data_IF_947824515321
#
_entry.id   IF_947824515321
#
_cell.length_a   1.000
_cell.length_b   1.000
_cell.length_c   1.000
_cell.angle_alpha   90.00
_cell.angle_beta   90.00
_cell.angle_gamma   90.00
#
_symmetry.space_group_name_H-M   'P 1'
#
loop_
_entity.id
_entity.type
_entity.pdbx_description
1 polymer ?
#
# COMPACT_ATOMS: atom_id res chain seq x y z
N UNK A 1 -4.59 -31.30 10.25
CA UNK A 1 -2.64 -31.05 10.17
C UNK A 1 -2.62 -29.72 10.04
N UNK A 2 -1.87 -29.22 10.68
CA UNK A 2 -1.64 -27.63 10.87
C UNK A 2 -0.55 -27.61 9.25
N UNK A 3 -1.07 -26.73 8.27
CA UNK A 3 0.24 -26.38 6.98
C UNK A 3 1.29 -25.69 7.95
N UNK A 4 2.70 -25.76 7.96
CA UNK A 4 3.51 -25.00 9.04
C UNK A 4 3.93 -23.60 8.07
N UNK A 5 3.02 -23.44 6.80
CA UNK A 5 2.90 -22.42 5.66
C UNK A 5 2.07 -21.67 6.00
N UNK A 6 0.83 -22.52 6.73
CA UNK A 6 -0.21 -20.99 7.30
C UNK A 6 0.21 -20.46 8.55
N UNK A 7 -0.09 -18.95 7.73
CA UNK A 7 -0.47 -18.21 8.86
C UNK A 7 -1.06 -18.53 10.24
N UNK A 8 -0.15 -18.22 11.26
CA UNK A 8 -1.34 -18.20 12.69
C UNK A 8 -2.74 -17.72 12.56
N UNK A 9 -3.41 -17.90 13.45
CA UNK A 9 -4.69 -16.81 13.45
C UNK A 9 -4.74 -17.07 14.92
N UNK A 10 -4.88 -14.96 14.59
CA UNK A 10 -5.45 -14.18 16.16
C UNK A 10 -6.92 -13.96 16.07
N UNK A 11 -7.28 -15.14 16.91
CA UNK A 11 -8.79 -14.62 17.05
C UNK A 11 -9.17 -13.47 17.82
N UNK A 12 -10.21 -12.51 17.59
CA UNK A 12 -10.31 -11.46 19.12
C UNK A 12 -9.46 -10.36 18.71
N UNK A 13 -7.71 -10.78 18.41
CA UNK A 13 -7.00 -9.69 17.88
C UNK A 13 -7.76 -8.25 16.82
N UNK A 14 -8.29 -7.16 16.91
CA UNK A 14 -8.59 -6.50 16.28
C UNK A 14 -10.25 -6.61 15.67
N UNK A 15 -11.18 -7.20 16.60
CA UNK A 15 -11.64 -7.72 16.46
C UNK A 15 -12.76 -6.97 16.21
N UNK A 16 -13.32 -6.70 15.40
CA UNK A 16 -14.62 -5.48 15.10
C UNK A 16 -13.98 -4.63 14.67
N UNK A 17 -12.84 -4.41 14.39
CA UNK A 17 -11.63 -3.59 13.70
C UNK A 17 -11.72 -3.29 12.27
N UNK A 18 -11.01 -1.96 11.77
CA UNK A 18 -11.23 -2.23 10.48
C UNK A 18 -9.60 -1.68 9.96
N UNK A 19 -8.94 -2.68 9.18
CA UNK A 19 -7.61 -1.93 8.91
C UNK A 19 -7.50 -1.92 7.30
N UNK A 20 -6.99 -0.58 6.70
CA UNK A 20 -6.89 -0.49 5.04
C UNK A 20 -5.73 -0.83 4.82
N UNK A 21 -5.44 -2.06 3.83
CA UNK A 21 -4.33 -2.43 3.40
C UNK A 21 -3.79 -1.53 2.47
N UNK A 22 -2.57 -1.14 1.86
CA UNK A 22 -2.05 -0.32 0.70
C UNK A 22 -1.34 -0.81 0.27
N UNK A 23 -0.94 -1.72 -0.87
CA UNK A 23 -0.01 -2.52 -1.64
C UNK A 23 1.39 -1.70 -1.82
N UNK A 24 2.05 -2.31 -2.42
CA UNK A 24 3.28 -2.06 -3.16
C UNK A 24 3.45 -1.89 -4.68
N UNK A 25 4.30 -0.82 -5.35
CA UNK A 25 4.42 -1.26 -6.68
C UNK A 25 4.33 -2.45 -7.88
N UNK A 26 3.50 -2.21 -8.64
CA UNK A 26 3.51 -3.41 -9.31
C UNK A 26 2.04 -4.44 -8.57
N UNK A 27 1.24 -4.53 -7.75
CA UNK A 27 0.97 -5.35 -6.57
C UNK A 27 -0.50 -4.97 -6.97
N UNK A 28 -1.72 -5.29 -6.12
CA UNK A 28 -2.78 -4.93 -6.30
C UNK A 28 -3.57 -5.65 -4.82
N UNK A 29 -5.27 -5.12 -4.98
CA UNK A 29 -5.85 -5.70 -3.76
C UNK A 29 -5.93 -7.30 -3.14
N UNK A 30 -5.21 -7.75 -4.53
CA UNK A 30 -5.32 -9.60 -4.35
C UNK A 30 -4.09 -10.06 -3.72
N UNK A 31 -3.32 -9.44 -3.43
CA UNK A 31 -1.77 -9.46 -3.14
C UNK A 31 -2.00 -10.39 -2.10
N UNK A 32 -1.07 -11.69 -2.00
CA UNK A 32 -0.70 -12.53 -0.99
C UNK A 32 -0.61 -11.78 0.33
N UNK A 33 -0.28 -10.49 0.93
CA UNK A 33 -0.22 -10.13 2.13
C UNK A 33 -1.70 -9.98 2.11
N UNK A 34 -2.70 -9.57 1.94
CA UNK A 34 -3.73 -9.42 1.82
C UNK A 34 -4.92 -10.40 2.31
N UNK A 35 -4.69 -11.65 1.60
CA UNK A 35 -4.75 -12.98 2.13
C UNK A 35 -4.53 -13.66 3.40
N UNK A 36 -2.77 -13.22 3.95
CA UNK A 36 -2.49 -13.54 5.31
C UNK A 36 -3.03 -12.79 6.12
N UNK A 37 -3.39 -11.29 5.68
CA UNK A 37 -3.48 -10.05 6.55
C UNK A 37 -5.24 -11.01 7.24
N UNK A 38 -6.12 -11.18 6.32
CA UNK A 38 -7.58 -11.96 6.81
C UNK A 38 -7.67 -13.32 6.94
N UNK A 39 -6.53 -14.37 6.60
CA UNK A 39 -6.37 -15.28 7.71
C UNK A 39 -5.91 -15.28 9.20
N UNK A 40 -4.72 -14.07 9.31
CA UNK A 40 -4.61 -13.68 10.73
C UNK A 40 -5.45 -13.18 11.48
N UNK A 41 -6.00 -12.47 10.86
CA UNK A 41 -7.12 -12.02 11.66
C UNK A 41 -8.51 -11.86 11.12
N UNK A 42 -9.41 -12.90 11.49
CA UNK A 42 -10.73 -13.48 11.23
C UNK A 42 -11.56 -12.62 11.46
N UNK A 43 -11.39 -12.01 12.76
CA UNK A 43 -12.58 -11.84 13.63
C UNK A 43 -12.52 -9.71 12.86
N UNK A 44 -11.54 -9.33 12.51
CA UNK A 44 -11.12 -7.94 12.27
C UNK A 44 -11.87 -7.75 10.45
N UNK A 45 -11.96 -6.29 10.05
CA UNK A 45 -12.13 -5.85 8.38
C UNK A 45 -11.02 -5.69 7.61
N UNK A 46 -10.43 -6.25 6.37
CA UNK A 46 -9.62 -5.92 5.84
C UNK A 46 -10.31 -5.04 4.51
N UNK A 47 -9.88 -3.83 4.10
CA UNK A 47 -10.21 -3.44 3.34
C UNK A 47 -8.97 -3.05 2.21
N UNK A 48 -8.82 -3.34 1.19
CA UNK A 48 -7.57 -2.95 0.37
C UNK A 48 -8.67 -2.75 -1.71
N UNK A 49 -7.99 -1.97 -1.65
CA UNK A 49 -8.13 -1.64 -3.64
C UNK A 49 -6.87 -1.41 -4.32
N UNK A 50 -6.91 -1.46 -5.78
CA UNK A 50 -5.94 -1.68 -6.45
C UNK A 50 -5.80 -0.06 -6.30
N UNK A 51 -4.75 0.73 -6.59
CA UNK A 51 -4.20 2.34 -6.40
C UNK A 51 -3.03 2.26 -7.76
N UNK A 52 -4.31 3.25 -8.08
CA UNK A 52 -4.18 3.91 -9.69
C UNK A 52 -2.54 4.22 -9.82
N UNK A 53 -1.56 3.85 -10.78
CA UNK A 53 -0.15 4.00 -11.20
C UNK A 53 0.36 5.55 -10.97
N UNK A 54 -0.49 6.50 -11.36
CA UNK A 54 0.09 8.18 -10.76
C UNK A 54 0.06 8.26 -9.58
N UNK A 55 1.19 8.87 -9.17
CA UNK A 55 0.80 8.96 -7.73
C UNK A 55 -0.28 10.45 -6.96
N UNK A 56 -0.48 11.16 -7.91
CA UNK A 56 -1.38 12.37 -7.23
C UNK A 56 -3.04 11.60 -7.35
N UNK A 57 -3.01 10.48 -8.42
CA UNK A 57 -4.27 10.24 -9.03
C UNK A 57 -4.45 9.09 -7.42
N UNK A 58 -3.17 8.40 -7.18
CA UNK A 58 -2.85 7.40 -6.13
C UNK A 58 -3.23 7.97 -4.46
N UNK A 59 -3.15 8.91 -4.37
CA UNK A 59 -3.19 9.95 -3.20
C UNK A 59 -4.83 10.35 -3.03
N UNK A 60 -5.06 10.59 -4.50
CA UNK A 60 -6.58 11.69 -4.13
C UNK A 60 -7.31 10.34 -3.76
N UNK A 61 -7.58 9.00 -4.46
CA UNK A 61 -7.71 7.84 -4.23
C UNK A 61 -7.81 7.10 -2.76
N UNK A 62 -6.72 7.11 -2.10
CA UNK A 62 -6.14 6.73 -0.67
C UNK A 62 -7.05 7.60 0.11
N UNK A 63 -6.71 8.89 0.48
CA UNK A 63 -7.54 9.84 1.17
C UNK A 63 -8.82 9.75 1.07
N UNK A 64 -9.75 9.66 -0.10
CA UNK A 64 -11.02 9.11 -0.40
C UNK A 64 -11.30 8.24 0.55
N UNK A 65 -10.79 6.87 0.13
CA UNK A 65 -11.13 5.90 1.14
C UNK A 65 -10.74 5.88 2.10
N UNK A 66 -9.77 6.18 2.16
CA UNK A 66 -9.76 6.63 4.27
C UNK A 66 -10.46 7.52 4.92
N UNK A 67 -11.43 8.07 4.64
CA UNK A 67 -12.22 9.18 5.24
C UNK A 67 -13.73 8.36 4.75
N UNK A 68 -14.12 7.38 3.69
CA UNK A 68 -15.05 6.56 3.46
C UNK A 68 -15.10 5.58 4.34
N UNK A 69 -14.00 4.40 4.42
CA UNK A 69 -14.00 3.66 5.55
C UNK A 69 -13.50 3.87 7.01
N UNK A 70 -13.10 5.07 7.02
CA UNK A 70 -12.67 5.03 8.32
C UNK A 70 -11.73 4.20 9.37
N UNK A 71 -10.97 3.88 8.58
CA UNK A 71 -9.98 3.04 9.48
C UNK A 71 -9.71 2.63 10.82
N UNK A 72 -9.33 1.73 11.34
CA UNK A 72 -9.11 2.27 12.75
C UNK A 72 -7.58 1.86 12.95
N UNK A 73 -6.56 1.26 11.53
CA UNK A 73 -5.18 0.97 11.61
C UNK A 73 -5.16 1.06 9.94
N UNK A 74 -4.06 1.83 9.48
CA UNK A 74 -3.53 1.70 8.09
C UNK A 74 -2.35 0.85 7.87
N UNK A 75 -2.29 -0.18 7.08
CA UNK A 75 -1.26 -0.96 6.51
C UNK A 75 -0.57 -0.50 5.25
N UNK A 76 0.66 -0.15 5.47
CA UNK A 76 1.11 -0.02 3.98
C UNK A 76 2.78 -0.92 3.98
N UNK A 77 2.73 -0.96 2.56
CA UNK A 77 3.95 -1.84 2.44
C UNK A 77 4.94 -1.19 1.34
N UNK A 78 5.68 -0.88 0.92
CA UNK A 78 6.73 -0.55 0.46
C UNK A 78 6.47 0.58 -0.20
N UNK A 79 5.51 0.75 -1.39
CA UNK A 79 5.44 1.86 -1.95
C UNK A 79 4.16 2.27 -1.43
N UNK A 80 3.24 1.26 -0.87
CA UNK A 80 2.38 1.83 0.06
C UNK A 80 2.34 2.68 1.65
N UNK A 81 3.28 1.90 1.71
CA UNK A 81 4.04 2.89 3.24
C UNK A 81 4.49 4.49 3.26
N UNK A 82 4.76 4.71 2.03
CA UNK A 82 5.50 5.51 1.23
C UNK A 82 4.44 6.40 1.38
N UNK A 83 2.96 5.67 1.07
CA UNK A 83 1.58 6.72 0.52
C UNK A 83 0.86 6.89 2.00
N UNK A 84 0.90 5.15 3.11
CA UNK A 84 0.36 5.65 3.78
C UNK A 84 1.18 6.64 4.76
N UNK A 85 2.28 7.14 5.02
CA UNK A 85 3.04 7.98 6.16
C UNK A 85 1.78 9.38 5.48
N UNK A 86 1.73 9.62 4.52
CA UNK A 86 1.33 10.87 4.17
C UNK A 86 -0.51 10.97 4.57
N UNK A 87 -0.95 9.75 4.90
CA UNK A 87 -2.47 10.11 5.54
C UNK A 87 -2.42 10.40 6.96
N UNK A 88 -2.63 11.37 7.10
CA UNK A 88 -2.37 11.86 8.51
C UNK A 88 -3.53 11.59 9.54
N UNK A 89 -3.58 11.81 10.72
CA UNK A 89 -5.03 11.27 11.62
C UNK A 89 -5.60 10.13 11.78
N UNK A 90 -4.62 9.09 11.34
CA UNK A 90 -4.59 7.56 11.45
C UNK A 90 -3.27 6.86 11.88
N UNK A 91 -3.78 5.73 13.10
CA UNK A 91 -2.85 4.82 13.61
C UNK A 91 -2.17 3.65 12.08
N UNK A 92 -0.95 3.66 12.19
CA UNK A 92 -0.52 3.53 11.09
C UNK A 92 1.15 2.68 11.33
N UNK A 93 0.71 1.31 10.55
CA UNK A 93 1.85 0.25 10.32
C UNK A 93 2.49 0.75 9.00
N UNK A 94 3.80 0.95 8.67
CA UNK A 94 4.61 1.46 7.72
C UNK A 94 5.70 -0.09 7.41
N UNK A 95 5.35 -1.07 6.79
CA UNK A 95 6.24 -1.91 6.25
C UNK A 95 7.37 -1.37 5.19
N UNK A 96 8.75 -1.43 5.96
CA UNK A 96 9.56 -1.24 4.72
C UNK A 96 9.53 -0.20 3.34
N UNK A 97 8.74 0.99 4.10
CA UNK A 97 8.10 2.09 3.09
C UNK A 97 9.56 2.64 2.25
N UNK A 98 8.87 2.80 0.60
CA UNK A 98 9.96 2.75 -0.22
C UNK A 98 9.99 4.99 -0.11
N UNK A 99 10.54 5.41 0.65
CA UNK A 99 10.60 7.35 1.00
C UNK A 99 11.71 7.50 -0.32
N UNK A 100 12.18 6.80 -0.96
CA UNK A 100 13.08 7.67 -1.89
C UNK A 100 12.73 7.25 -2.97
N UNK A 101 11.34 6.27 -3.53
CA UNK A 101 10.88 5.47 -4.29
C UNK A 101 11.26 6.61 -5.65
N UNK A 102 12.04 6.01 -7.07
CA UNK A 102 11.82 7.16 -8.10
C UNK A 102 13.33 8.08 -8.06
N UNK A 103 14.03 7.95 -6.63
CA UNK A 103 15.20 8.85 -6.43
C UNK A 103 16.81 7.91 -6.88
N UNK A 104 16.50 7.14 -6.16
CA UNK A 104 17.64 5.40 -5.99
C UNK A 104 17.94 5.51 -7.58
N UNK A 105 19.10 5.57 -7.94
CA UNK A 105 19.90 5.14 -9.16
C UNK A 105 19.51 3.42 -9.68
N UNK A 106 19.41 2.24 -8.52
CA UNK A 106 18.79 1.12 -8.51
C UNK A 106 17.45 1.08 -9.37
N UNK A 107 16.80 2.32 -9.05
CA UNK A 107 15.13 2.37 -9.14
C UNK A 107 15.05 3.11 -10.83
N UNK A 108 16.07 2.93 -11.50
CA UNK A 108 16.29 3.46 -13.02
C UNK A 108 15.43 2.36 -13.82
N UNK A 109 16.20 1.25 -13.16
CA UNK A 109 15.33 -0.24 -13.76
C UNK A 109 13.80 -0.28 -13.46
N UNK A 110 13.26 0.59 -13.10
CA UNK A 110 11.52 0.96 -13.24
C UNK A 110 11.03 1.25 -14.37
N UNK A 111 12.02 1.62 -15.11
CA UNK A 111 11.44 2.47 -16.68
C UNK A 111 11.05 1.08 -17.62
N UNK A 112 10.44 0.94 -18.74
CA UNK A 112 9.73 0.21 -18.95
C UNK A 112 8.83 -0.64 -19.00
N UNK A 113 8.63 -2.01 -20.09
CA UNK A 113 7.18 -2.96 -19.45
C UNK A 113 7.32 -3.20 -18.30
N UNK A 114 6.54 -3.33 -17.43
CA UNK A 114 6.46 -3.85 -16.00
C UNK A 114 4.75 -4.69 -16.27
N UNK A 115 5.19 -5.81 -15.61
CA UNK A 115 4.36 -6.91 -15.37
C UNK A 115 3.36 -7.06 -14.15
N UNK A 116 2.50 -6.62 -13.83
CA UNK A 116 1.97 -6.65 -12.58
C UNK A 116 1.54 -8.15 -11.68
N UNK A 117 2.31 -8.37 -10.38
CA UNK A 117 2.91 -9.37 -10.05
C UNK A 117 1.18 -10.51 -9.65
N UNK A 118 0.26 -9.45 -9.26
CA UNK A 118 -1.01 -9.90 -8.61
C UNK A 118 -2.09 -9.26 -9.63
N UNK A 119 -3.34 -9.86 -9.96
CA UNK A 119 -4.66 -9.64 -10.60
C UNK A 119 -5.36 -8.40 -10.35
N UNK A 120 -5.33 -7.26 -11.22
CA UNK A 120 -6.14 -6.28 -11.13
C UNK A 120 -7.75 -6.60 -11.39
N UNK A 121 -8.63 -5.63 -10.64
CA UNK A 121 -9.95 -5.92 -10.94
C UNK A 121 -10.01 -5.02 -12.43
N UNK A 122 -9.46 -3.86 -12.57
CA UNK A 122 -9.41 -3.69 -13.95
C UNK A 122 -9.38 -4.38 -15.47
N UNK A 123 -8.35 -5.87 -15.06
CA UNK A 123 -7.79 -6.71 -15.83
C UNK A 123 -6.32 -6.32 -16.44
N UNK A 124 -5.98 -5.29 -16.26
CA UNK A 124 -4.53 -4.57 -16.85
C UNK A 124 -3.73 -5.75 -15.73
N UNK A 125 -3.14 -6.14 -17.13
CA UNK A 125 -1.50 -7.24 -17.13
C UNK A 125 -0.88 -6.47 -16.75
N UNK A 126 -0.01 -5.52 -17.79
CA UNK A 126 0.98 -4.78 -17.46
C UNK A 126 1.01 -3.40 -17.95
N UNK A 127 2.09 -3.08 -17.75
CA UNK A 127 1.85 -0.98 -18.12
C UNK A 127 3.60 -1.18 -18.31
N UNK A 128 3.39 0.49 -19.41
CA UNK A 128 5.32 0.80 -19.27
C UNK A 128 5.10 1.91 -18.64
N UNK A 129 6.10 1.67 -17.66
CA UNK A 129 6.54 2.66 -16.86
C UNK A 129 7.72 4.13 -17.37
N UNK A 130 7.42 4.32 -17.68
CA UNK A 130 7.83 5.86 -18.58
C UNK A 130 9.13 6.89 -17.80
N UNK A 131 10.10 7.37 -17.50
CA UNK A 131 10.90 8.74 -16.90
C UNK A 131 9.99 9.24 -16.52
N UNK A 132 8.86 10.13 -16.95
CA UNK A 132 8.25 10.67 -16.59
C UNK A 132 7.30 10.50 -14.78
N UNK A 133 6.85 9.10 -15.04
CA UNK A 133 5.94 8.57 -14.09
C UNK A 133 7.07 8.36 -13.28
N UNK A 134 8.41 7.87 -12.99
CA UNK A 134 9.58 7.88 -12.35
C UNK A 134 9.85 8.92 -11.53
N UNK A 135 9.75 9.77 -12.28
CA UNK A 135 9.59 11.44 -12.11
C UNK A 135 8.99 11.83 -10.86
N UNK A 136 7.42 11.70 -11.23
CA UNK A 136 6.27 11.51 -10.23
C UNK A 136 6.52 11.20 -9.08
N UNK A 137 7.24 10.10 -9.33
CA UNK A 137 7.36 9.14 -7.67
C UNK A 137 8.33 9.82 -6.93
N UNK A 138 9.16 10.32 -7.89
CA UNK A 138 10.57 10.98 -6.97
C UNK A 138 10.02 12.54 -5.96
N UNK A 139 9.05 13.00 -6.98
CA UNK A 139 8.56 14.26 -6.54
C UNK A 139 7.77 13.86 -5.43
N UNK A 140 6.64 13.57 -5.33
CA UNK A 140 6.17 12.87 -4.48
C UNK A 140 6.44 12.49 -3.08
N UNK A 141 7.72 11.99 -3.44
CA UNK A 141 8.38 11.29 -1.67
C UNK A 141 9.14 12.80 -1.30
N UNK A 142 9.11 13.67 -1.80
CA UNK A 142 9.54 15.13 -1.48
C UNK A 142 8.35 15.83 -0.23
N UNK A 143 7.18 15.24 -0.33
CA UNK A 143 6.19 15.24 0.38
C UNK A 143 6.14 14.68 2.17
N UNK A 144 6.29 13.20 1.40
CA UNK A 144 6.87 12.64 2.92
C UNK A 144 7.12 13.54 3.95
N UNK A 145 6.63 13.43 5.40
CA UNK A 145 7.14 14.04 6.59
C UNK A 145 6.86 15.55 6.36
N UNK A 146 6.07 16.48 5.85
CA UNK A 146 5.75 17.59 5.46
C UNK A 146 5.20 17.83 6.19
N UNK A 147 3.89 17.30 6.80
CA UNK A 147 3.45 17.78 8.04
C UNK A 147 3.44 16.55 9.52
N UNK A 148 4.43 16.13 9.70
CA UNK A 148 4.73 15.30 10.73
C UNK A 148 5.06 16.18 12.24
N UNK A 149 4.56 15.87 12.82
CA UNK A 149 4.64 16.30 14.29
C UNK A 149 5.15 15.76 15.38
N UNK A 150 5.77 16.18 16.28
CA UNK A 150 6.14 15.24 17.83
C UNK A 150 5.58 14.17 18.33
N UNK A 151 4.33 14.04 18.18
CA UNK A 151 3.67 13.13 18.70
C UNK A 151 2.95 11.93 17.49
N UNK A 152 3.79 12.03 16.25
CA UNK A 152 3.22 10.86 15.31
C UNK A 152 4.44 9.79 14.72
#
# INVERSE_FOLDING_TARGET
MNNPLSPKQYPGLMAGKKIMYIHGFMSSAQSGTVDILRRMLPDATIVAEDIPLHPAEAMAMLRDMAQREQPDLIIGTSMGGMYAEMLYGYDRILVNPAFEMGKSPSQSSMTGKQVYQNPRKDGEMEVVVTKALVKEYADITTHCFAAVTPDE
#
